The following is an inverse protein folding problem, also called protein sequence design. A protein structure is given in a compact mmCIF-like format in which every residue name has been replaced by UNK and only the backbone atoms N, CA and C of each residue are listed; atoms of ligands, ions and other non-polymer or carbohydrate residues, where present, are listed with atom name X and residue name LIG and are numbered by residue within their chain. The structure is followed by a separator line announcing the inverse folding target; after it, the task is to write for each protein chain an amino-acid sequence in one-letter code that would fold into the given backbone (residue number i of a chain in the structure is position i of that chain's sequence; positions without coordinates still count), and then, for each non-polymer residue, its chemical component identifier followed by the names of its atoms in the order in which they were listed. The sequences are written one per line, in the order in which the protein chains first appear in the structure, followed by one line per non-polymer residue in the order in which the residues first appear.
data_IF_730673031776
#
_entry.id   IF_730673031776
#
_cell.length_a   1.000
_cell.length_b   1.000
_cell.length_c   1.000
_cell.angle_alpha   90.00
_cell.angle_beta   90.00
_cell.angle_gamma   90.00
#
_symmetry.space_group_name_H-M   'P 1'
#
loop_
_entity.id
_entity.type
_entity.pdbx_description
1 polymer ?
#
# COMPACT_ATOMS: atom_id res chain seq x y z
N UNK A 1 50.41 -32.59 9.71
CA UNK A 1 49.70 -32.41 10.43
C UNK A 1 50.16 -31.27 11.02
N UNK A 2 49.84 -30.00 10.80
CA UNK A 2 50.05 -28.71 11.20
C UNK A 2 48.62 -27.98 11.40
N UNK A 3 48.22 -27.89 12.61
CA UNK A 3 47.39 -27.00 12.62
C UNK A 3 47.24 -25.53 12.71
N UNK A 4 46.65 -25.06 11.84
CA UNK A 4 46.56 -23.80 12.08
C UNK A 4 44.80 -23.24 12.34
N UNK A 5 44.99 -22.81 13.77
CA UNK A 5 44.27 -22.14 13.94
C UNK A 5 44.35 -20.98 14.98
N UNK A 6 44.49 -20.13 13.63
CA UNK A 6 44.81 -18.86 14.02
C UNK A 6 43.88 -17.79 14.23
N UNK A 7 43.53 -17.55 15.77
CA UNK A 7 43.07 -15.92 16.53
C UNK A 7 41.50 -15.19 15.29
N UNK A 8 40.84 -16.16 15.89
CA UNK A 8 39.46 -15.06 16.04
C UNK A 8 39.55 -14.22 16.57
N UNK A 9 39.82 -12.92 17.20
CA UNK A 9 39.55 -12.34 17.80
C UNK A 9 38.04 -11.65 18.15
N UNK A 10 37.38 -12.36 19.06
CA UNK A 10 36.11 -11.95 19.89
C UNK A 10 35.79 -10.70 19.91
N UNK A 11 36.59 -9.23 19.61
CA UNK A 11 36.11 -8.01 20.25
C UNK A 11 35.45 -7.30 18.68
N UNK A 12 35.16 -8.04 17.54
CA UNK A 12 34.43 -7.31 16.44
C UNK A 12 33.31 -7.64 16.03
N UNK A 13 32.61 -8.40 17.02
CA UNK A 13 30.71 -8.96 17.18
C UNK A 13 30.12 -7.97 17.51
N UNK A 14 30.48 -6.61 18.30
CA UNK A 14 29.93 -6.03 19.22
C UNK A 14 29.72 -4.39 18.85
N UNK A 15 30.57 -4.28 17.35
CA UNK A 15 30.05 -2.79 16.54
C UNK A 15 29.12 -2.83 15.36
N UNK A 16 28.67 -4.29 15.15
CA UNK A 16 27.67 -3.96 14.49
C UNK A 16 25.65 -3.87 15.11
N UNK A 17 25.99 -3.78 16.24
CA UNK A 17 24.60 -3.86 16.78
C UNK A 17 24.28 -2.44 17.50
N UNK A 18 25.02 -2.03 17.04
CA UNK A 18 24.67 -0.15 18.15
C UNK A 18 24.01 0.55 16.86
N UNK A 19 24.12 0.36 15.68
CA UNK A 19 23.54 1.56 14.39
C UNK A 19 21.94 1.64 14.11
N UNK A 20 21.12 0.90 15.50
CA UNK A 20 19.62 1.15 14.98
C UNK A 20 18.83 1.65 15.75
N UNK A 21 19.84 2.07 16.98
CA UNK A 21 18.61 3.26 17.65
C UNK A 21 18.89 4.59 17.73
N UNK A 22 18.63 4.69 16.44
CA UNK A 22 18.20 5.74 16.20
C UNK A 22 17.14 6.24 16.81
N UNK A 23 16.38 6.95 17.33
CA UNK A 23 15.11 7.38 18.01
C UNK A 23 14.22 7.94 16.48
N UNK A 24 13.10 7.20 15.81
CA UNK A 24 12.92 7.76 14.96
C UNK A 24 12.14 9.04 15.08
N UNK A 25 12.10 10.34 14.57
CA UNK A 25 11.13 11.18 14.68
C UNK A 25 9.65 10.81 15.24
N UNK A 26 9.06 11.44 16.02
CA UNK A 26 7.75 10.78 17.14
C UNK A 26 7.15 11.24 15.73
N UNK A 27 6.35 9.98 14.84
CA UNK A 27 5.29 10.79 14.16
C UNK A 27 4.19 11.65 15.10
N UNK A 28 3.85 12.55 14.77
CA UNK A 28 2.90 13.74 15.28
C UNK A 28 1.43 12.77 14.82
N UNK A 29 1.12 12.17 16.07
CA UNK A 29 -0.05 11.61 15.71
C UNK A 29 -1.25 12.73 15.76
N UNK A 30 -1.33 13.67 14.82
CA UNK A 30 -2.28 14.71 14.89
C UNK A 30 -3.66 13.57 14.44
N UNK A 31 -4.53 13.67 15.40
CA UNK A 31 -5.59 12.85 14.63
C UNK A 31 -6.35 13.77 13.78
N UNK A 32 -6.48 13.19 12.63
CA UNK A 32 -6.91 13.77 11.33
C UNK A 32 -8.45 13.51 11.50
N UNK A 33 -9.32 14.24 12.45
CA UNK A 33 -10.88 14.05 12.39
C UNK A 33 -11.48 13.93 11.19
N UNK A 34 -11.52 11.98 11.21
CA UNK A 34 -11.84 11.73 9.56
C UNK A 34 -13.32 10.48 10.07
N UNK A 35 -13.79 11.36 11.44
CA UNK A 35 -14.96 10.73 12.13
C UNK A 35 -16.40 9.89 11.78
N UNK A 36 -17.19 10.37 10.48
CA UNK A 36 -18.29 9.90 10.30
C UNK A 36 -18.04 9.00 8.97
N UNK A 37 -17.02 9.42 8.18
CA UNK A 37 -17.65 8.52 6.73
C UNK A 37 -16.62 7.33 6.69
N UNK A 38 -15.54 6.99 7.48
CA UNK A 38 -14.94 5.50 7.20
C UNK A 38 -15.63 4.23 7.54
N UNK A 39 -16.73 4.44 8.28
CA UNK A 39 -17.72 3.80 8.84
C UNK A 39 -18.26 2.74 7.54
N UNK A 40 -18.29 2.96 6.60
CA UNK A 40 -18.87 3.11 5.02
C UNK A 40 -18.22 1.63 4.64
N UNK A 41 -17.04 1.68 4.65
CA UNK A 41 -16.10 0.81 4.43
C UNK A 41 -15.29 -0.57 4.99
N UNK A 42 -15.47 -0.36 6.48
CA UNK A 42 -15.84 -1.37 7.36
C UNK A 42 -16.89 -2.08 7.64
N UNK A 43 -17.69 -1.82 6.78
CA UNK A 43 -19.23 -3.09 7.02
C UNK A 43 -18.89 -4.08 6.23
N UNK A 44 -17.74 -3.62 5.00
CA UNK A 44 -17.54 -4.44 3.93
C UNK A 44 -17.31 -6.08 4.36
N UNK A 45 -16.99 -6.88 4.55
CA UNK A 45 -16.09 -8.07 5.02
C UNK A 45 -15.20 -8.34 3.33
N UNK A 46 -14.36 -8.04 4.17
CA UNK A 46 -12.76 -7.76 3.18
C UNK A 46 -12.31 -9.61 3.29
N UNK A 47 -12.75 -10.16 4.41
CA UNK A 47 -12.06 -11.94 5.22
C UNK A 47 -11.93 -12.39 3.62
N UNK A 48 -13.26 -12.91 3.10
CA UNK A 48 -13.00 -13.81 1.63
C UNK A 48 -12.00 -13.47 0.88
N UNK A 49 -11.83 -11.84 0.55
CA UNK A 49 -11.54 -11.37 -0.52
C UNK A 49 -9.66 -11.35 -0.29
N UNK A 50 -9.53 -11.40 0.95
CA UNK A 50 -7.66 -11.11 1.74
C UNK A 50 -7.60 -12.80 1.55
N UNK A 51 -8.01 -13.56 1.92
CA UNK A 51 -7.80 -15.35 1.36
C UNK A 51 -7.78 -15.43 -0.35
N UNK A 52 -8.21 -15.12 -0.92
CA UNK A 52 -8.26 -15.41 -2.48
C UNK A 52 -7.16 -14.46 -2.63
N UNK A 53 -6.98 -13.66 -2.30
CA UNK A 53 -5.39 -12.30 -2.65
C UNK A 53 -4.42 -13.23 -2.37
N UNK A 54 -4.81 -13.61 -1.47
CA UNK A 54 -3.65 -14.23 -0.80
C UNK A 54 -2.80 -15.77 -1.25
N UNK A 55 -3.67 -16.55 -1.55
CA UNK A 55 -3.50 -17.54 -2.18
C UNK A 55 -2.97 -17.52 -3.62
N UNK A 56 -3.73 -16.56 -4.35
CA UNK A 56 -3.53 -15.60 -5.35
C UNK A 56 -1.47 -15.31 -5.44
N UNK A 57 -1.16 -14.70 -4.37
CA UNK A 57 0.07 -14.19 -4.35
C UNK A 57 1.20 -15.44 -4.12
N UNK A 58 0.92 -16.51 -3.51
CA UNK A 58 1.41 -17.55 -2.96
C UNK A 58 1.98 -18.14 -4.64
N UNK A 59 0.63 -18.30 -5.54
CA UNK A 59 1.32 -19.10 -6.49
C UNK A 59 2.02 -18.12 -7.55
N UNK A 60 1.84 -16.83 -7.53
CA UNK A 60 2.62 -16.26 -7.96
C UNK A 60 4.32 -16.21 -7.99
N UNK A 61 4.37 -16.44 -6.22
CA UNK A 61 5.79 -16.35 -5.93
C UNK A 61 6.53 -17.43 -6.83
N UNK A 62 5.89 -18.86 -6.82
CA UNK A 62 6.07 -19.93 -7.30
C UNK A 62 6.63 -19.95 -8.99
N UNK A 63 5.81 -19.13 -9.50
CA UNK A 63 5.80 -18.67 -10.83
C UNK A 63 7.01 -17.90 -11.59
N UNK A 64 7.92 -17.35 -10.58
CA UNK A 64 9.07 -16.99 -11.45
C UNK A 64 8.57 -15.04 -11.97
N UNK A 65 7.14 -15.19 -11.82
CA UNK A 65 6.42 -13.94 -12.60
C UNK A 65 5.93 -13.15 -10.90
N UNK A 66 6.51 -12.56 -10.11
CA UNK A 66 5.99 -12.03 -8.69
C UNK A 66 5.40 -10.35 -8.74
N UNK A 67 4.90 -10.18 -10.02
CA UNK A 67 4.28 -8.73 -10.21
C UNK A 67 2.94 -7.95 -10.27
N UNK A 68 2.33 -7.07 -9.71
CA UNK A 68 0.95 -6.98 -9.77
C UNK A 68 1.17 -5.89 -11.13
N UNK A 69 1.08 -5.61 -12.08
CA UNK A 69 0.58 -4.92 -12.97
C UNK A 69 0.44 -3.23 -12.80
N UNK A 70 0.81 -2.24 -12.98
CA UNK A 70 -0.34 -1.29 -13.41
C UNK A 70 -0.60 -1.07 -14.25
N UNK A 71 -2.25 -0.69 -14.24
CA UNK A 71 -2.78 -0.52 -15.17
C UNK A 71 -2.58 1.03 -15.70
N UNK A 72 -2.30 0.95 -17.24
CA UNK A 72 -2.26 2.03 -17.75
C UNK A 72 -4.11 2.81 -17.58
N UNK A 73 -3.82 3.89 -16.90
CA UNK A 73 -5.10 4.60 -17.37
C UNK A 73 -6.07 5.17 -19.29
N UNK A 74 -6.54 5.24 -19.41
CA UNK A 74 -7.02 4.76 -20.24
C UNK A 74 -6.73 6.25 -20.70
N UNK A 75 -6.05 7.07 -22.01
CA UNK A 75 -6.04 8.14 -22.66
C UNK A 75 -7.30 8.42 -22.70
N UNK A 76 -7.94 9.67 -22.11
CA UNK A 76 -9.32 9.79 -22.60
C UNK A 76 -9.04 10.63 -23.38
N UNK A 77 -9.33 10.65 -24.39
CA UNK A 77 -9.66 11.67 -26.15
C UNK A 77 -9.88 12.67 -25.76
N UNK A 78 -9.18 13.72 -25.40
CA UNK A 78 -9.25 15.34 -24.85
C UNK A 78 -10.41 16.16 -25.44
N UNK A 79 -11.44 15.57 -25.48
CA UNK A 79 -12.72 16.45 -26.22
C UNK A 79 -13.41 17.39 -24.88
N UNK A 80 -13.26 17.23 -23.49
CA UNK A 80 -13.89 17.88 -22.75
C UNK A 80 -12.96 18.45 -21.66
N UNK A 81 -13.38 19.61 -21.53
CA UNK A 81 -12.44 20.32 -20.20
C UNK A 81 -11.81 19.34 -19.20
N UNK A 82 -10.61 19.64 -18.85
CA UNK A 82 -9.71 19.29 -17.82
C UNK A 82 -10.27 19.66 -16.40
N UNK A 83 -11.05 19.43 -16.10
CA UNK A 83 -11.46 19.70 -14.33
C UNK A 83 -10.33 19.54 -13.13
N UNK A 84 -10.15 20.87 -12.76
CA UNK A 84 -8.98 21.12 -11.83
C UNK A 84 -9.00 20.28 -10.72
N UNK A 85 -10.05 18.85 -10.57
CA UNK A 85 -10.34 18.57 -9.50
C UNK A 85 -9.42 16.91 -10.13
N UNK A 86 -9.29 16.63 -10.88
CA UNK A 86 -8.39 15.34 -11.80
C UNK A 86 -7.11 15.48 -11.66
N UNK A 87 -6.75 14.37 -11.06
CA UNK A 87 -5.27 14.09 -10.39
C UNK A 87 -4.87 12.80 -11.74
N UNK A 88 -3.60 12.68 -11.13
CA UNK A 88 -3.16 11.72 -12.62
C UNK A 88 -3.35 10.08 -12.09
N UNK A 89 -3.64 9.88 -10.70
CA UNK A 89 -3.82 8.42 -10.56
C UNK A 89 -5.58 8.25 -10.72
N UNK A 90 -5.91 6.90 -10.92
CA UNK A 90 -7.29 6.62 -10.88
C UNK A 90 -7.80 6.48 -8.84
N UNK A 91 -8.86 6.78 -9.23
CA UNK A 91 -9.26 6.66 -7.62
C UNK A 91 -9.10 7.31 -6.52
N UNK A 92 -8.33 8.50 -7.46
CA UNK A 92 -8.00 10.21 -6.29
C UNK A 92 -8.90 11.04 -7.01
N UNK A 93 -9.66 11.88 -6.09
CA UNK A 93 -9.24 13.20 -6.40
C UNK A 93 -9.22 14.28 -5.52
N UNK A 94 -8.89 15.59 -6.17
CA UNK A 94 -8.51 16.73 -5.31
C UNK A 94 -9.43 17.13 -4.76
N UNK A 95 -9.62 17.37 -3.20
CA UNK A 95 -10.43 18.24 -2.45
C UNK A 95 -9.96 19.58 -1.88
N UNK A 96 -9.64 20.48 -2.39
CA UNK A 96 -9.24 21.70 -1.60
C UNK A 96 -7.07 21.20 -1.37
N UNK A 97 -7.07 20.94 -0.29
CA UNK A 97 -5.62 20.95 -0.36
C UNK A 97 -5.78 19.66 0.15
N UNK A 98 -6.48 18.63 0.61
CA UNK A 98 -6.02 16.98 0.29
C UNK A 98 -6.85 16.02 -0.95
N UNK A 99 -6.06 15.18 -0.42
CA UNK A 99 -6.11 13.98 -1.70
C UNK A 99 -7.13 12.83 -1.16
N UNK A 100 -8.30 13.06 -1.61
CA UNK A 100 -9.76 11.72 -1.40
C UNK A 100 -9.30 10.79 -2.18
N UNK A 101 -9.32 9.30 -1.85
CA UNK A 101 -9.52 8.01 -2.45
C UNK A 101 -11.01 7.47 -2.49
N UNK A 102 -11.59 6.78 -3.59
CA UNK A 102 -12.85 6.71 -3.54
C UNK A 102 -12.80 5.34 -4.13
N UNK A 103 -13.04 4.20 -3.86
CA UNK A 103 -13.21 3.02 -4.40
C UNK A 103 -14.96 2.75 -4.63
N UNK A 104 -14.98 1.48 -5.62
CA UNK A 104 -16.34 1.08 -6.49
C UNK A 104 -17.06 -0.15 -5.71
N UNK A 105 -17.61 0.03 -4.48
CA UNK A 105 -18.46 -1.50 -4.32
C UNK A 105 -19.30 -1.81 -4.45
N UNK A 106 -19.60 -2.51 -5.19
CA UNK A 106 -21.22 -3.15 -5.40
C UNK A 106 -21.87 -1.98 -5.92
N UNK A 107 -20.89 -1.49 -6.87
CA UNK A 107 -21.63 -0.52 -7.86
C UNK A 107 -21.54 1.10 -7.49
N UNK A 108 -21.47 1.37 -6.30
CA UNK A 108 -21.69 2.47 -5.42
C UNK A 108 -20.24 2.98 -5.15
N UNK A 109 -20.08 4.71 -5.19
CA UNK A 109 -18.69 4.74 -4.95
C UNK A 109 -18.69 5.04 -3.42
N UNK A 110 -17.89 4.39 -2.73
CA UNK A 110 -17.80 4.49 -1.52
C UNK A 110 -15.91 5.22 -0.72
N UNK A 111 -16.03 6.39 -0.08
CA UNK A 111 -15.03 7.22 0.59
C UNK A 111 -14.03 6.14 1.35
N UNK A 112 -12.64 6.33 0.66
CA UNK A 112 -12.31 5.18 1.86
C UNK A 112 -11.03 6.12 2.84
N UNK A 113 -10.77 7.27 2.17
CA UNK A 113 -9.85 8.08 3.24
C UNK A 113 -9.54 9.35 2.52
N UNK A 114 -8.82 10.29 2.97
CA UNK A 114 -8.18 11.71 2.51
C UNK A 114 -6.66 11.67 3.42
N UNK A 115 -5.98 12.14 2.04
CA UNK A 115 -4.82 11.95 2.38
C UNK A 115 -3.78 13.71 2.25
N UNK A 116 -2.81 13.54 2.46
CA UNK A 116 -2.03 15.26 2.43
C UNK A 116 -1.34 14.96 1.06
N UNK A 117 -0.97 13.53 0.59
CA UNK A 117 0.25 13.53 -0.62
C UNK A 117 -1.09 12.42 -1.57
N UNK A 118 -0.66 12.71 -2.88
CA UNK A 118 -1.40 12.51 -3.80
C UNK A 118 -1.62 10.88 -4.55
N UNK A 119 0.03 10.99 -3.90
CA UNK A 119 0.92 8.99 -3.90
C UNK A 119 -0.08 8.28 -2.82
N UNK A 120 0.13 8.54 -1.73
CA UNK A 120 -0.69 8.20 -0.34
C UNK A 120 -1.94 8.17 -0.70
N UNK A 121 -2.73 8.63 -1.47
CA UNK A 121 -4.18 7.99 -1.66
C UNK A 121 -4.23 7.18 -2.59
N UNK A 122 -3.26 7.60 -3.91
CA UNK A 122 -3.41 6.71 -4.84
C UNK A 122 -2.93 4.85 -4.26
N UNK A 123 -1.72 5.07 -3.60
CA UNK A 123 -1.24 3.28 -2.88
C UNK A 123 -2.38 2.72 -1.85
N UNK A 124 -3.18 3.91 -1.35
CA UNK A 124 -4.55 3.62 -1.13
C UNK A 124 -5.43 2.59 -1.77
N UNK A 125 -5.78 3.52 -2.87
CA UNK A 125 -6.74 2.92 -3.70
C UNK A 125 -5.95 1.49 -4.49
N UNK A 126 -4.93 1.18 -4.83
CA UNK A 126 -4.45 0.29 -5.69
C UNK A 126 -4.83 -0.95 -4.01
N UNK A 127 -4.20 -0.49 -3.02
CA UNK A 127 -4.38 -1.74 -1.37
C UNK A 127 -6.15 -2.72 -1.98
N UNK A 128 -7.03 -1.50 -1.43
CA UNK A 128 -8.48 -2.18 -1.38
C UNK A 128 -8.84 -2.21 -3.10
N UNK A 129 -8.44 -1.97 -4.10
CA UNK A 129 -8.81 -2.68 -5.34
C UNK A 129 -7.81 -3.55 -5.78
N UNK A 130 -6.84 -3.98 -5.06
CA UNK A 130 -6.25 -5.80 -5.48
C UNK A 130 -7.05 -6.92 -4.48
N UNK A 131 -7.35 -6.08 -2.68
CA UNK A 131 -7.89 -6.40 -2.37
C UNK A 131 -9.72 -7.05 -2.99
N UNK A 132 -10.28 -5.76 -3.18
CA UNK A 132 -11.84 -6.00 -4.17
C UNK A 132 -12.33 -6.94 -5.11
N UNK A 133 -11.27 -6.64 -6.42
CA UNK A 133 -10.93 -7.09 -7.55
C UNK A 133 -10.02 -8.30 -8.21
N UNK A 134 -9.10 -8.88 -7.44
CA UNK A 134 -7.82 -9.37 -7.26
C UNK A 134 -7.47 -8.84 -8.48
N UNK A 135 -7.20 -9.97 -9.47
CA UNK A 135 -6.48 -10.23 -10.85
C UNK A 135 -7.24 -9.20 -11.73
N UNK A 136 -8.39 -8.76 -11.91
CA UNK A 136 -9.04 -7.75 -12.62
C UNK A 136 -8.88 -6.03 -11.92
N UNK A 137 -7.71 -6.20 -10.84
CA UNK A 137 -7.86 -4.75 -9.96
C UNK A 137 -7.20 -3.57 -10.57
N UNK A 138 -7.82 -2.49 -10.78
CA UNK A 138 -7.48 -1.52 -11.58
C UNK A 138 -6.33 -0.48 -10.72
N UNK A 139 -4.89 -0.84 -10.45
CA UNK A 139 -3.57 -0.47 -10.08
C UNK A 139 -2.84 0.73 -10.70
N UNK A 140 -2.53 1.64 -9.87
CA UNK A 140 -1.76 2.87 -10.38
C UNK A 140 -0.57 2.45 -10.38
N UNK A 141 0.10 1.77 -9.50
CA UNK A 141 1.42 1.14 -9.74
C UNK A 141 1.85 -0.51 -9.43
N UNK A 142 2.87 -1.03 -10.02
CA UNK A 142 3.45 -1.93 -10.17
C UNK A 142 4.03 -2.61 -8.99
N UNK A 143 3.75 -3.34 -8.18
CA UNK A 143 4.15 -3.95 -6.87
C UNK A 143 4.22 -5.78 -6.94
N UNK A 144 5.27 -6.02 -6.36
CA UNK A 144 5.58 -7.01 -6.09
C UNK A 144 4.88 -7.60 -4.74
N UNK A 145 4.37 -9.01 -5.50
CA UNK A 145 3.93 -10.00 -4.33
C UNK A 145 4.43 -10.02 -3.15
N UNK A 146 5.58 -9.80 -2.88
CA UNK A 146 6.16 -9.70 -1.14
C UNK A 146 5.60 -8.71 -0.76
N UNK A 147 5.15 -7.30 -1.37
CA UNK A 147 5.39 -5.89 -0.45
C UNK A 147 3.82 -5.94 -0.79
N UNK A 148 2.63 -6.64 -1.77
CA UNK A 148 1.28 -6.91 -1.39
C UNK A 148 0.97 -7.72 -0.19
N UNK A 149 1.54 -8.69 0.24
CA UNK A 149 1.35 -9.59 1.36
C UNK A 149 1.98 -8.78 2.57
N UNK A 150 3.08 -8.19 2.70
CA UNK A 150 3.52 -7.12 3.71
C UNK A 150 2.66 -6.16 3.78
N UNK A 151 1.45 -5.39 2.84
CA UNK A 151 0.64 -4.65 2.87
C UNK A 151 -0.67 -5.09 3.91
N UNK A 152 -0.94 -6.24 3.53
CA UNK A 152 -1.93 -7.34 4.23
C UNK A 152 -1.93 -7.54 5.40
N UNK A 153 -0.58 -8.27 5.80
CA UNK A 153 -0.15 -8.38 7.54
C UNK A 153 -0.28 -7.27 8.03
N UNK A 154 -0.21 -6.00 7.70
CA UNK A 154 0.01 -4.67 8.78
C UNK A 154 -1.74 -4.43 8.76
N UNK A 155 -2.20 -4.31 7.56
CA UNK A 155 -3.50 -4.04 7.69
C UNK A 155 -4.18 -5.03 8.42
N UNK A 156 -3.87 -6.36 8.81
CA UNK A 156 -4.97 -7.13 9.92
C UNK A 156 -4.39 -6.81 11.63
N UNK A 157 -2.50 -6.54 11.35
CA UNK A 157 -2.06 -6.26 12.86
C UNK A 157 -3.11 -5.00 12.95
N UNK A 158 -3.04 -3.69 12.24
CA UNK A 158 -3.80 -2.49 12.87
C UNK A 158 -5.62 -2.31 12.42
N UNK A 159 -6.11 -3.68 12.93
CA UNK A 159 -7.54 -3.83 13.22
C UNK A 159 -8.49 -3.58 12.10
N UNK A 160 -7.74 -3.66 10.62
CA UNK A 160 -8.36 -3.00 9.28
C UNK A 160 -8.22 -1.29 8.99
N UNK A 161 -7.00 -0.68 9.42
CA UNK A 161 -6.49 0.56 9.12
C UNK A 161 -5.04 0.35 8.20
N UNK A 162 -5.47 0.82 7.09
CA UNK A 162 -4.02 1.05 6.35
C UNK A 162 -3.27 2.17 6.06
N UNK A 163 -1.82 2.22 6.35
CA UNK A 163 -0.99 3.26 6.62
C UNK A 163 -0.20 3.42 5.16
N UNK A 164 -0.89 4.07 4.15
CA UNK A 164 -0.26 4.10 2.99
C UNK A 164 1.45 4.62 3.02
N UNK A 165 1.65 5.59 4.15
CA UNK A 165 3.00 6.33 3.99
C UNK A 165 4.05 5.00 4.31
N UNK A 166 3.93 4.28 4.63
CA UNK A 166 4.86 3.05 4.87
C UNK A 166 5.80 2.55 3.92
N UNK A 167 4.80 2.48 2.54
CA UNK A 167 5.05 1.60 1.39
C UNK A 167 5.43 2.71 0.19
N UNK A 168 5.75 3.99 0.26
CA UNK A 168 5.79 5.14 -0.65
C UNK A 168 7.44 4.88 -0.73
N UNK A 169 7.99 4.15 -0.77
CA UNK A 169 9.62 3.71 -1.49
C UNK A 169 9.41 2.25 -1.91
N UNK A 170 8.46 1.77 -1.79
CA UNK A 170 8.15 0.63 -2.48
C UNK A 170 7.46 0.68 -4.27
N UNK A 171 6.68 1.48 -4.37
CA UNK A 171 6.17 2.13 -5.60
C UNK A 171 7.22 2.11 -6.57
N UNK A 172 7.16 1.31 -7.71
CA UNK A 172 8.16 1.31 -8.81
C UNK A 172 7.56 2.04 -10.12
#
# INVERSE_FOLDING_TARGET
MINIFSDFCLCDLQIQLQRVSSPMPAVSKVPIKCHKQVKAIHKYDFSRHQEKLKMKLFCMLGTGFPFVLAKKKAAVASSKRVSKRRTRFTGVTKNSVNYQTLIVVGGKKTYVGSYPLEVDAAITFDFYSMMLHNDKAPTNFSWKAEDVLEMLESFNQNEGVFEASLFRHKVC
#
